data_IF_001509197021
#
_entry.id   IF_001509197021
#
_cell.length_a   1.000
_cell.length_b   1.000
_cell.length_c   1.000
_cell.angle_alpha   90.00
_cell.angle_beta   90.00
_cell.angle_gamma   90.00
#
_symmetry.space_group_name_H-M   'P 1'
#
loop_
_entity.id
_entity.type
_entity.pdbx_description
1 polymer ?
#
# COMPACT_ATOMS: atom_id res chain seq x y z
N UNK A 1 37.87 16.35 24.07
CA UNK A 1 37.31 16.82 22.85
C UNK A 1 37.57 16.01 21.38
N UNK A 2 36.86 14.91 21.15
CA UNK A 2 36.75 14.57 19.71
C UNK A 2 35.16 13.86 19.14
N UNK A 3 35.11 14.57 18.27
CA UNK A 3 33.73 14.37 17.70
C UNK A 3 32.90 12.65 17.40
N UNK A 4 31.68 12.28 17.67
CA UNK A 4 31.00 11.31 17.29
C UNK A 4 31.07 11.42 15.30
N UNK A 5 31.97 10.03 15.21
CA UNK A 5 32.06 9.59 13.52
C UNK A 5 30.05 9.54 13.26
N UNK A 6 29.96 10.21 12.13
CA UNK A 6 28.47 10.55 11.64
C UNK A 6 28.55 9.26 10.42
N UNK A 7 27.94 8.18 10.73
CA UNK A 7 27.15 7.01 9.99
C UNK A 7 26.94 7.83 8.78
N UNK A 8 27.88 8.02 7.17
CA UNK A 8 27.70 8.11 6.07
C UNK A 8 27.17 6.80 5.38
N UNK A 9 26.18 6.20 5.42
CA UNK A 9 25.68 5.11 4.50
C UNK A 9 24.94 5.51 3.42
N UNK A 10 25.27 6.22 2.69
CA UNK A 10 24.18 7.02 0.91
C UNK A 10 24.02 5.63 0.55
N UNK A 11 22.86 6.08 0.03
CA UNK A 11 22.33 5.34 -0.99
C UNK A 11 22.29 3.82 -1.77
N UNK A 12 20.90 3.20 -1.59
CA UNK A 12 21.40 2.26 -2.59
C UNK A 12 19.53 1.86 -2.43
N UNK A 13 18.94 1.95 -4.11
CA UNK A 13 17.88 1.33 -4.55
C UNK A 13 16.55 2.09 -4.27
N UNK A 14 16.24 3.68 -4.30
CA UNK A 14 14.97 3.95 -4.60
C UNK A 14 14.56 3.02 -5.78
N UNK A 15 14.00 1.84 -5.46
CA UNK A 15 13.49 1.15 -6.93
C UNK A 15 11.94 1.16 -7.13
N UNK A 16 11.80 3.03 -7.34
CA UNK A 16 10.51 3.17 -7.64
C UNK A 16 9.81 2.10 -8.97
N UNK A 17 9.50 1.08 -8.98
CA UNK A 17 8.65 0.42 -9.98
C UNK A 17 7.27 0.92 -9.62
N UNK A 18 6.92 1.69 -10.42
CA UNK A 18 5.47 2.50 -11.37
C UNK A 18 4.80 0.94 -11.73
N UNK A 19 4.36 0.60 -10.83
CA UNK A 19 3.39 -0.65 -11.24
C UNK A 19 2.32 -0.32 -12.15
N UNK A 20 1.93 -0.57 -13.24
CA UNK A 20 0.65 -0.46 -14.15
C UNK A 20 -0.34 -1.37 -13.80
N UNK A 21 -0.76 -0.83 -12.82
CA UNK A 21 -2.02 -1.90 -12.33
C UNK A 21 -3.39 -1.23 -12.53
N UNK A 22 -3.89 -2.19 -14.27
CA UNK A 22 -5.25 -1.44 -14.25
C UNK A 22 -6.05 -1.69 -13.32
N UNK A 23 -7.00 -0.61 -13.23
CA UNK A 23 -8.02 -0.16 -12.39
C UNK A 23 -9.26 -1.22 -12.09
N UNK A 24 -9.58 -1.98 -11.48
CA UNK A 24 -10.97 -2.82 -11.65
C UNK A 24 -11.69 -2.39 -12.39
N UNK A 25 -12.47 -3.05 -13.42
CA UNK A 25 -13.46 -2.86 -14.33
C UNK A 25 -15.10 -2.35 -14.17
N UNK A 26 -15.06 -2.80 -12.79
CA UNK A 26 -16.59 -2.42 -12.08
C UNK A 26 -16.19 -1.84 -10.85
N UNK A 27 -16.08 -0.62 -10.50
CA UNK A 27 -16.14 0.21 -9.79
C UNK A 27 -16.22 1.31 -9.67
N UNK A 28 -17.75 1.86 -9.44
CA UNK A 28 -17.83 3.32 -9.12
C UNK A 28 -16.75 4.12 -8.76
N UNK A 29 -16.14 5.27 -9.31
CA UNK A 29 -15.88 6.07 -9.28
C UNK A 29 -14.41 5.93 -8.06
N UNK A 30 -14.08 4.41 -7.97
CA UNK A 30 -12.90 3.93 -6.59
C UNK A 30 -11.49 4.91 -6.72
N UNK A 31 -11.29 5.52 -5.73
CA UNK A 31 -9.85 6.78 -6.01
C UNK A 31 -8.94 5.40 -4.99
N UNK A 32 -7.69 5.26 -5.82
CA UNK A 32 -6.98 3.96 -5.28
C UNK A 32 -5.52 5.28 -5.50
N UNK A 33 -5.02 5.24 -4.39
CA UNK A 33 -3.46 5.93 -3.76
C UNK A 33 -2.45 5.22 -3.97
N UNK A 34 -1.56 5.18 -4.98
CA UNK A 34 -0.72 4.28 -5.32
C UNK A 34 0.42 4.82 -4.09
N UNK A 35 1.31 2.97 -3.92
CA UNK A 35 2.65 3.18 -3.22
C UNK A 35 3.26 4.67 -3.44
N UNK A 36 3.37 5.57 -1.91
CA UNK A 36 3.89 6.44 -1.51
C UNK A 36 5.48 6.44 -0.87
N UNK A 37 6.62 6.64 -1.83
CA UNK A 37 7.65 7.29 -1.17
C UNK A 37 7.92 7.15 0.17
N UNK A 38 6.75 8.35 0.91
CA UNK A 38 7.42 9.18 2.37
C UNK A 38 5.95 8.74 2.46
N UNK A 39 6.54 8.86 4.05
CA UNK A 39 5.00 8.58 5.31
C UNK A 39 5.19 9.30 6.19
N UNK A 40 4.78 10.14 6.86
CA UNK A 40 2.98 9.59 6.49
C UNK A 40 2.74 10.29 5.36
N UNK A 41 1.35 9.96 4.93
CA UNK A 41 0.47 10.53 3.91
C UNK A 41 -0.56 11.25 4.40
N UNK A 42 -1.37 11.64 3.87
CA UNK A 42 -2.05 12.58 4.09
C UNK A 42 -3.81 12.13 3.32
N UNK A 43 -4.40 11.10 3.47
CA UNK A 43 -5.31 11.02 2.28
C UNK A 43 -7.18 11.56 2.95
N UNK A 44 -7.76 12.44 2.28
CA UNK A 44 -9.30 12.60 2.22
C UNK A 44 -10.10 12.06 1.57
N UNK A 45 -11.05 11.37 2.62
CA UNK A 45 -12.17 10.88 1.46
C UNK A 45 -13.46 11.11 1.91
N UNK A 46 -14.99 10.87 1.37
CA UNK A 46 -16.12 11.16 1.52
C UNK A 46 -16.29 10.32 2.51
N UNK A 47 -16.97 9.99 3.90
CA UNK A 47 -17.87 9.11 4.15
C UNK A 47 -19.01 8.30 3.41
N UNK A 48 -19.09 7.36 3.12
CA UNK A 48 -20.07 6.45 2.10
C UNK A 48 -18.44 5.97 0.71
N UNK A 49 -17.81 6.66 0.85
CA UNK A 49 -17.04 6.21 0.03
C UNK A 49 -15.61 5.15 -0.38
N UNK A 50 -15.69 3.93 -0.90
CA UNK A 50 -14.73 3.40 -1.37
C UNK A 50 -13.37 3.64 -2.03
N UNK A 51 -12.23 3.10 -1.32
CA UNK A 51 -11.13 4.09 -1.91
C UNK A 51 -10.07 2.40 -1.69
N UNK A 52 -9.05 2.79 -2.29
CA UNK A 52 -8.04 1.37 -2.30
C UNK A 52 -6.98 2.43 -1.88
N UNK A 53 -5.49 1.05 -1.86
CA UNK A 53 -4.05 1.49 -1.94
C UNK A 53 -3.70 0.30 -2.93
N UNK A 54 -2.85 1.20 -3.80
CA UNK A 54 -2.23 -0.16 -5.01
C UNK A 54 -0.56 -0.32 -4.73
N UNK A 55 -0.48 -1.56 -4.40
CA UNK A 55 0.99 -2.32 -4.31
C UNK A 55 1.42 -3.17 -5.24
N UNK A 56 3.08 -2.84 -5.66
CA UNK A 56 3.22 -4.20 -6.15
C UNK A 56 3.78 -5.41 -5.18
N UNK A 57 3.56 -6.89 -5.61
CA UNK A 57 4.24 -7.67 -5.22
C UNK A 57 4.62 -9.18 -5.37
N UNK A 58 5.61 -9.21 -5.48
CA UNK A 58 6.22 -10.31 -6.14
C UNK A 58 7.82 -11.19 -5.26
N UNK A 59 6.23 -12.14 -4.53
CA UNK A 59 6.75 -13.26 -4.08
C UNK A 59 7.83 -14.27 -3.90
N UNK A 60 7.91 -14.75 -5.29
CA UNK A 60 9.49 -15.43 -5.90
C UNK A 60 11.12 -14.91 -5.43
N UNK A 61 10.84 -12.78 -5.46
CA UNK A 61 11.59 -12.03 -5.48
C UNK A 61 11.86 -11.69 -4.09
N UNK A 62 11.07 -12.14 -3.37
CA UNK A 62 10.60 -12.15 -1.75
C UNK A 62 10.44 -10.63 -1.33
N UNK A 63 9.43 -9.88 -2.71
CA UNK A 63 8.74 -8.74 -2.62
C UNK A 63 7.70 -8.66 -1.75
N UNK A 64 6.94 -8.61 -0.56
CA UNK A 64 5.56 -8.32 -0.27
C UNK A 64 5.31 -7.64 0.36
N UNK A 65 3.58 -7.15 0.85
CA UNK A 65 3.08 -6.15 1.55
C UNK A 65 2.08 -6.61 2.34
N UNK A 66 2.25 -6.28 3.15
CA UNK A 66 0.89 -6.35 4.12
C UNK A 66 -0.10 -5.62 5.20
N UNK A 67 -1.39 -5.59 5.00
CA UNK A 67 -2.28 -4.25 5.50
C UNK A 67 -2.06 -4.69 7.23
N UNK A 68 -2.27 -3.68 8.19
CA UNK A 68 -2.07 -3.94 9.35
C UNK A 68 -3.29 -3.38 9.85
N UNK A 69 -4.46 -4.29 10.71
CA UNK A 69 -5.91 -3.69 11.32
C UNK A 69 -4.73 -2.80 12.34
N UNK A 70 -5.48 -1.52 12.91
CA UNK A 70 -5.18 -0.23 13.80
C UNK A 70 -6.35 -0.05 14.61
N UNK A 71 -7.26 -0.74 14.46
CA UNK A 71 -8.35 -0.80 15.76
C UNK A 71 -9.71 0.64 15.05
N UNK A 72 -9.65 1.39 13.94
CA UNK A 72 -10.67 2.06 13.40
C UNK A 72 -11.44 1.69 12.61
N UNK A 73 -11.74 0.49 12.73
CA UNK A 73 -12.77 0.08 12.05
C UNK A 73 -14.07 0.73 12.06
N UNK A 74 -14.19 0.87 13.10
CA UNK A 74 -15.41 2.15 13.15
C UNK A 74 -15.49 3.50 12.27
N UNK A 75 -14.47 4.13 11.46
CA UNK A 75 -14.24 5.06 10.28
C UNK A 75 -13.83 4.38 9.26
N UNK A 76 -13.23 3.25 9.21
CA UNK A 76 -12.66 3.07 8.05
C UNK A 76 -12.65 1.16 8.19
N UNK A 77 -13.41 0.81 7.28
CA UNK A 77 -13.27 -0.56 7.32
C UNK A 77 -12.27 -1.45 6.19
N UNK A 78 -11.40 -2.59 6.41
CA UNK A 78 -10.98 -3.17 5.24
C UNK A 78 -12.06 -3.74 4.77
N UNK A 79 -12.35 -3.83 3.87
CA UNK A 79 -13.38 -4.51 2.68
C UNK A 79 -12.48 -6.30 2.06
N UNK A 80 -11.15 -6.14 2.20
CA UNK A 80 -10.79 -7.22 1.38
C UNK A 80 -9.12 -6.61 0.20
N UNK A 81 -8.64 -7.50 -0.28
CA UNK A 81 -7.84 -7.67 -1.47
C UNK A 81 -8.01 -8.08 -2.52
N UNK A 82 -7.90 -7.69 -3.61
CA UNK A 82 -7.58 -8.34 -4.59
C UNK A 82 -5.91 -7.89 -4.88
N UNK A 83 -5.62 -9.10 -6.34
CA UNK A 83 -4.50 -8.91 -6.53
C UNK A 83 -4.78 -9.64 -8.37
N UNK A 84 -4.15 -9.39 -9.02
CA UNK A 84 -3.89 -9.43 -10.61
C UNK A 84 -2.43 -9.75 -10.92
N UNK A 85 -2.06 -10.56 -11.47
CA UNK A 85 -1.06 -10.88 -12.39
C UNK A 85 -0.55 -9.51 -13.56
N UNK A 86 0.32 -8.63 -13.04
CA UNK A 86 1.01 -8.14 -14.33
C UNK A 86 1.68 -8.79 -15.67
N UNK A 87 1.90 -9.93 -15.59
CA UNK A 87 1.49 -10.74 -16.89
C UNK A 87 1.61 -11.88 -16.91
N UNK A 88 -0.15 -11.82 -16.84
CA UNK A 88 -0.79 -13.58 -16.75
C UNK A 88 -0.29 -14.66 -17.37
N UNK A 89 0.15 -13.93 -18.82
CA UNK A 89 0.88 -15.15 -19.63
C UNK A 89 1.80 -16.14 -18.78
N UNK A 90 2.38 -15.17 -17.83
CA UNK A 90 3.92 -15.59 -17.40
C UNK A 90 3.60 -16.17 -15.66
N UNK A 91 2.03 -16.63 -15.51
CA UNK A 91 2.21 -16.79 -14.15
C UNK A 91 2.33 -18.37 -13.70
N UNK A 92 2.43 -19.01 -14.40
CA UNK A 92 2.67 -20.37 -14.34
C UNK A 92 4.20 -20.37 -14.50
N UNK A 93 4.96 -19.80 -14.54
CA UNK A 93 6.14 -19.46 -15.16
C UNK A 93 7.69 -18.95 -13.55
N UNK A 94 8.57 -19.55 -13.50
CA UNK A 94 9.41 -19.40 -12.46
C UNK A 94 9.84 -17.41 -12.52
N UNK A 95 9.63 -16.87 -11.74
CA UNK A 95 9.97 -15.18 -11.19
C UNK A 95 8.81 -14.79 -12.05
N UNK A 96 7.51 -15.33 -12.68
CA UNK A 96 6.33 -14.39 -13.19
C UNK A 96 5.00 -14.24 -12.04
N UNK A 97 5.52 -14.07 -11.19
CA UNK A 97 4.14 -13.67 -10.26
C UNK A 97 4.32 -12.66 -9.47
N UNK A 98 4.69 -11.77 -10.88
CA UNK A 98 4.49 -9.99 -9.69
C UNK A 98 3.13 -9.77 -10.24
N UNK A 99 2.69 -9.37 -9.33
CA UNK A 99 0.88 -8.61 -8.65
C UNK A 99 0.79 -6.99 -8.99
N UNK A 100 0.09 -6.41 -9.35
CA UNK A 100 -0.53 -5.58 -8.82
C UNK A 100 -1.66 -6.07 -7.80
N UNK A 101 -1.49 -5.10 -6.12
CA UNK A 101 -2.31 -5.99 -5.13
C UNK A 101 -3.42 -4.44 -4.69
N UNK A 102 -4.65 -4.53 -4.59
CA UNK A 102 -5.21 -3.54 -4.10
C UNK A 102 -5.56 -4.05 -2.72
N UNK A 103 -5.22 -3.07 -1.73
CA UNK A 103 -6.20 -2.97 -0.47
C UNK A 103 -7.22 -1.99 -0.09
N UNK A 104 -8.47 -2.54 -0.20
CA UNK A 104 -9.84 -2.01 -0.56
C UNK A 104 -10.66 -1.55 0.82
N UNK A 105 -11.13 -0.54 0.98
CA UNK A 105 -11.52 -0.04 2.28
C UNK A 105 -12.76 1.13 1.65
N UNK A 106 -13.69 1.10 2.85
CA UNK A 106 -15.05 1.65 2.44
C UNK A 106 -14.78 2.50 4.09
N UNK A 107 -14.96 3.93 3.70
CA UNK A 107 -15.00 4.76 4.90
C UNK A 107 -16.62 4.83 5.55
N UNK A 108 -16.84 4.72 6.29
CA UNK A 108 -18.01 4.45 7.33
C UNK A 108 -18.69 5.98 7.44
N UNK A 109 -17.84 6.25 8.92
CA UNK A 109 -18.38 7.56 9.10
C UNK A 109 -17.09 8.68 9.28
N UNK A 110 -17.74 10.18 9.45
CA UNK A 110 -16.95 11.01 9.73
C UNK A 110 -15.73 10.74 10.83
N UNK A 111 -14.37 11.53 10.57
CA UNK A 111 -13.69 10.97 11.72
C UNK A 111 -12.07 10.92 11.11
N UNK A 112 -11.07 10.61 11.82
CA UNK A 112 -9.68 10.24 11.43
C UNK A 112 -9.60 8.56 11.50
N UNK A 113 -8.74 7.97 10.60
CA UNK A 113 -8.13 6.60 10.66
C UNK A 113 -7.11 6.58 10.29
N UNK A 114 -6.33 5.57 11.05
CA UNK A 114 -4.57 5.02 10.89
C UNK A 114 -4.41 3.95 9.92
N UNK A 115 -3.82 4.03 8.66
CA UNK A 115 -4.03 2.69 8.08
C UNK A 115 -2.33 2.17 7.60
N UNK A 116 -2.21 1.39 8.29
CA UNK A 116 -1.09 0.85 8.32
C UNK A 116 -0.73 -0.55 7.33
N UNK A 117 0.57 -0.32 7.25
CA UNK A 117 1.15 -1.34 5.78
C UNK A 117 2.40 -1.89 6.08
N UNK A 118 3.00 -2.77 6.14
CA UNK A 118 4.39 -3.56 6.30
C UNK A 118 4.86 -3.74 4.74
N UNK A 119 5.80 -3.20 4.46
CA UNK A 119 6.61 -3.95 2.88
C UNK A 119 7.97 -4.61 3.65
N UNK A 120 7.43 -6.13 3.25
CA UNK A 120 8.36 -6.76 3.44
C UNK A 120 9.94 -7.05 2.11
N UNK A 121 10.67 -7.27 2.25
CA UNK A 121 11.48 -8.13 1.38
C UNK A 121 11.92 -9.37 2.16
N UNK A 122 11.97 -10.36 1.54
CA UNK A 122 12.88 -11.65 1.80
C UNK A 122 12.48 -11.97 3.50
N UNK A 123 11.08 -11.69 3.54
CA UNK A 123 10.41 -11.75 4.93
C UNK A 123 11.29 -10.88 5.84
N UNK A 124 11.81 -10.17 5.92
CA UNK A 124 12.15 -8.87 6.53
C UNK A 124 11.38 -7.86 6.14
N UNK A 125 10.78 -6.54 6.91
CA UNK A 125 10.04 -5.54 7.51
C UNK A 125 10.93 -4.77 6.66
N UNK A 126 10.93 -3.92 5.63
CA UNK A 126 12.29 -2.81 5.13
C UNK A 126 11.06 -1.51 5.22
N UNK A 127 9.96 -1.30 5.18
CA UNK A 127 9.22 0.10 5.61
C UNK A 127 7.81 -0.62 6.35
N UNK A 128 7.87 0.54 6.98
CA UNK A 128 6.26 0.69 7.37
C UNK A 128 5.61 1.82 7.29
N UNK A 129 4.62 2.22 5.78
CA UNK A 129 4.51 3.46 5.73
C UNK A 129 2.75 3.07 6.09
N UNK A 130 2.60 4.54 6.59
CA UNK A 130 1.73 5.22 7.58
C UNK A 130 0.99 6.22 6.78
N UNK A 131 -0.95 5.82 6.51
CA UNK A 131 -1.46 6.68 5.71
C UNK A 131 -2.32 7.21 7.35
N UNK A 132 -2.14 8.38 6.87
CA UNK A 132 -3.68 9.01 7.92
C UNK A 132 -4.84 9.85 6.69
N UNK A 133 -5.84 9.15 7.15
CA UNK A 133 -7.42 8.98 6.64
C UNK A 133 -7.90 9.46 6.82
N UNK A 134 -8.89 11.14 6.58
CA UNK A 134 -9.42 11.57 7.02
C UNK A 134 -10.64 11.54 6.33
N UNK A 135 -11.70 11.30 7.12
CA UNK A 135 -13.21 11.11 6.54
C UNK A 135 -13.77 12.44 6.62
N UNK A 136 -14.36 12.73 5.72
CA UNK A 136 -15.33 14.37 5.62
C UNK A 136 -16.67 13.58 5.02
N UNK A 137 -17.63 14.66 6.20
CA UNK A 137 -19.09 14.30 5.66
C UNK A 137 -19.48 14.14 4.26
N UNK A 138 -20.08 12.96 3.93
CA UNK A 138 -20.86 13.10 2.48
C UNK A 138 -21.83 13.93 1.97
#
# INVERSE_FOLDING_TARGET
>A
MKAPIIFGLAAVLSGCFAFPGNPPKNTQKMTCVNEAAESPKDVKVKAGAAFCFLYGRHLSVGSDIAFLPSGDEGVVVFRGERSDYLNPKRAHMPGGDGRSVWFIFEALKPGQATLTFQLKFRGAVEATPVYRITVEPG
#
